data_IF_184144138467
#
_entry.id   IF_184144138467
#
_cell.length_a   1.000
_cell.length_b   1.000
_cell.length_c   1.000
_cell.angle_alpha   90.00
_cell.angle_beta   90.00
_cell.angle_gamma   90.00
#
_symmetry.space_group_name_H-M   'P 1'
#
loop_
_entity.id
_entity.type
_entity.pdbx_description
1 polymer ?
#
# COMPACT_ATOMS: atom_id res chain seq x y z
N UNK A 1 -10.50 36.89 -13.49
CA UNK A 1 -10.79 35.82 -13.42
C UNK A 1 -11.54 35.06 -14.46
N UNK A 2 -11.24 33.87 -14.69
CA UNK A 2 -12.20 33.45 -15.77
C UNK A 2 -13.36 32.57 -14.56
N UNK A 3 -12.92 31.58 -13.26
CA UNK A 3 -13.31 30.72 -13.00
C UNK A 3 -12.57 30.56 -11.72
N UNK A 4 -13.44 30.32 -10.76
CA UNK A 4 -12.73 29.42 -9.33
C UNK A 4 -13.94 28.19 -9.09
N UNK A 5 -13.93 27.24 -9.11
CA UNK A 5 -14.63 25.88 -8.61
C UNK A 5 -14.12 25.55 -7.34
N UNK A 6 -14.81 25.15 -6.54
CA UNK A 6 -14.59 24.63 -5.19
C UNK A 6 -15.62 23.36 -5.05
N UNK A 7 -14.91 22.31 -4.72
CA UNK A 7 -15.54 21.21 -4.88
C UNK A 7 -16.03 20.57 -3.62
N UNK A 8 -16.62 21.64 -2.86
CA UNK A 8 -17.53 21.26 -1.50
C UNK A 8 -18.59 21.32 -1.69
N UNK A 9 -19.61 20.48 -0.91
CA UNK A 9 -21.04 20.26 -1.20
C UNK A 9 -21.89 22.17 -0.92
N UNK A 10 -21.75 23.01 0.12
CA UNK A 10 -21.98 23.79 -0.17
C UNK A 10 -21.86 24.56 -1.62
N UNK A 11 -20.88 24.59 -2.57
CA UNK A 11 -21.17 25.40 -3.99
C UNK A 11 -21.05 24.08 -4.79
N UNK A 12 -21.80 22.68 -4.40
CA UNK A 12 -22.40 22.09 -5.68
C UNK A 12 -23.78 22.09 -5.33
N UNK A 13 -24.42 22.13 -6.78
CA UNK A 13 -26.65 21.86 -6.57
C UNK A 13 -26.40 21.02 -7.60
N UNK A 14 -26.67 19.79 -6.65
CA UNK A 14 -27.24 18.11 -7.83
C UNK A 14 -25.63 18.08 -8.28
N UNK A 15 -25.49 18.04 -9.93
CA UNK A 15 -24.70 17.94 -10.34
C UNK A 15 -23.98 19.13 -11.12
N UNK A 16 -24.43 20.74 -10.25
CA UNK A 16 -24.13 22.00 -11.22
C UNK A 16 -23.15 22.28 -10.08
N UNK A 17 -21.68 22.99 -10.32
CA UNK A 17 -20.84 23.16 -9.32
C UNK A 17 -20.45 24.86 -9.65
N UNK A 18 -21.11 25.72 -8.89
CA UNK A 18 -21.11 27.15 -8.85
C UNK A 18 -19.32 27.75 -9.64
N UNK A 19 -19.37 28.68 -10.51
CA UNK A 19 -18.56 29.05 -10.37
C UNK A 19 -18.26 30.28 -9.59
N UNK A 20 -17.77 30.61 -8.53
CA UNK A 20 -17.48 31.36 -7.08
C UNK A 20 -16.69 32.70 -7.70
N UNK A 21 -16.18 32.76 -8.95
CA UNK A 21 -15.69 34.04 -9.89
C UNK A 21 -16.87 34.76 -10.45
N UNK A 22 -17.88 34.41 -10.94
CA UNK A 22 -18.74 34.66 -12.14
C UNK A 22 -20.32 33.94 -11.76
N UNK A 23 -21.44 34.75 -12.44
CA UNK A 23 -22.37 33.97 -12.55
C UNK A 23 -22.90 32.52 -13.44
N UNK A 24 -22.01 31.53 -13.56
CA UNK A 24 -21.28 30.26 -14.11
C UNK A 24 -21.44 29.30 -13.66
N UNK A 25 -21.86 28.01 -13.77
CA UNK A 25 -21.84 26.98 -13.48
C UNK A 25 -21.12 25.82 -13.98
N UNK A 26 -20.14 25.10 -14.06
CA UNK A 26 -19.65 23.56 -14.65
C UNK A 26 -20.84 22.57 -14.32
N UNK A 27 -21.18 21.78 -15.04
CA UNK A 27 -21.62 20.64 -14.74
C UNK A 27 -20.77 19.41 -15.02
N UNK A 28 -20.96 18.65 -13.37
CA UNK A 28 -20.86 16.85 -13.09
C UNK A 28 -21.36 16.16 -14.20
N UNK A 29 -20.29 15.39 -14.74
CA UNK A 29 -20.14 14.26 -16.14
C UNK A 29 -20.03 13.25 -15.58
N UNK A 30 -20.49 11.57 -15.93
CA UNK A 30 -19.88 10.86 -15.52
C UNK A 30 -20.25 10.11 -14.33
N UNK A 31 -19.42 9.79 -14.05
CA UNK A 31 -18.82 8.90 -12.64
C UNK A 31 -18.40 9.64 -11.47
N UNK A 32 -18.88 10.26 -10.16
CA UNK A 32 -18.07 10.98 -9.46
C UNK A 32 -18.60 10.98 -7.81
N UNK A 33 -17.72 11.32 -7.40
CA UNK A 33 -18.03 11.28 -5.82
C UNK A 33 -17.67 12.64 -4.90
N UNK A 34 -18.41 13.30 -4.35
CA UNK A 34 -18.15 14.02 -3.01
C UNK A 34 -17.44 13.87 -1.90
N UNK A 35 -16.30 13.37 -1.70
CA UNK A 35 -15.21 12.77 -0.27
C UNK A 35 -14.96 13.93 0.58
N UNK A 36 -15.39 13.20 1.54
CA UNK A 36 -14.51 13.79 3.06
C UNK A 36 -12.67 13.34 3.07
N UNK A 37 -11.95 14.50 2.69
CA UNK A 37 -10.28 14.23 2.82
C UNK A 37 -9.73 14.87 3.71
N UNK A 38 -9.71 14.50 4.77
CA UNK A 38 -9.16 15.24 6.41
C UNK A 38 -9.74 16.28 6.50
N UNK A 39 -9.83 17.64 6.40
CA UNK A 39 -10.46 18.54 6.64
C UNK A 39 -11.45 19.45 5.40
N UNK A 40 -11.29 18.85 3.97
CA UNK A 40 -12.00 19.37 3.15
C UNK A 40 -12.56 18.27 2.56
N UNK A 41 -13.61 18.51 1.43
CA UNK A 41 -13.79 17.77 0.68
C UNK A 41 -13.74 17.80 -0.92
N UNK A 42 -13.81 17.11 -1.27
CA UNK A 42 -13.10 17.05 -2.74
C UNK A 42 -13.70 16.05 -3.58
N UNK A 43 -13.52 16.57 -4.83
CA UNK A 43 -14.15 16.02 -6.25
C UNK A 43 -13.47 14.53 -6.35
N UNK A 44 -13.94 13.52 -6.16
CA UNK A 44 -13.58 11.94 -6.30
C UNK A 44 -13.35 11.75 -7.92
N UNK A 45 -12.89 11.26 -8.80
CA UNK A 45 -12.89 10.95 -9.90
C UNK A 45 -12.18 9.46 -10.12
N UNK A 46 -12.81 8.52 -10.87
CA UNK A 46 -12.76 6.91 -10.93
C UNK A 46 -12.38 6.66 -12.26
N UNK A 47 -11.79 7.57 -12.84
CA UNK A 47 -11.41 7.32 -14.94
C UNK A 47 -12.79 7.54 -15.11
N UNK A 48 -14.19 7.88 -14.71
CA UNK A 48 -15.05 7.78 -15.16
C UNK A 48 -16.22 8.74 -15.72
N UNK A 49 -15.36 10.04 -14.72
CA UNK A 49 -15.99 12.06 -14.86
C UNK A 49 -15.33 12.72 -15.19
N UNK A 50 -16.14 14.00 -14.75
CA UNK A 50 -15.58 15.34 -14.74
C UNK A 50 -16.37 16.61 -14.28
N UNK A 51 -15.48 17.63 -14.91
CA UNK A 51 -16.51 18.89 -14.22
C UNK A 51 -16.58 19.75 -15.47
N UNK A 52 -17.57 19.59 -16.89
CA UNK A 52 -17.94 20.11 -18.26
C UNK A 52 -18.07 21.64 -17.75
N UNK A 53 -17.30 22.51 -17.96
CA UNK A 53 -17.77 24.38 -18.08
C UNK A 53 -18.26 24.64 -19.12
N UNK A 54 -17.82 24.38 -20.35
CA UNK A 54 -18.50 24.34 -21.74
C UNK A 54 -18.38 23.68 -22.74
N UNK A 55 -19.49 22.98 -23.16
CA UNK A 55 -19.04 21.82 -24.80
C UNK A 55 -18.29 22.67 -26.05
N UNK A 56 -18.47 24.21 -25.84
CA UNK A 56 -17.39 25.20 -26.68
C UNK A 56 -17.11 26.04 -26.11
N UNK A 57 -15.32 26.35 -26.12
CA UNK A 57 -14.87 27.37 -24.90
C UNK A 57 -15.18 28.58 -25.34
N UNK A 58 -15.97 28.66 -26.60
CA UNK A 58 -15.80 30.50 -27.02
C UNK A 58 -17.08 30.50 -25.90
N UNK A 59 -18.16 30.12 -25.14
CA UNK A 59 -19.24 30.79 -24.41
C UNK A 59 -18.57 30.51 -23.20
N UNK A 60 -17.57 30.58 -22.75
CA UNK A 60 -16.94 30.25 -21.12
C UNK A 60 -15.80 31.16 -20.92
N UNK A 61 -15.53 32.49 -22.20
CA UNK A 61 -14.79 33.61 -22.29
C UNK A 61 -13.19 33.21 -22.14
N UNK A 62 -12.82 31.53 -22.08
CA UNK A 62 -11.22 31.44 -22.41
C UNK A 62 -10.39 32.40 -22.14
N UNK A 63 -8.96 32.39 -21.40
CA UNK A 63 -8.18 33.20 -22.06
C UNK A 63 -7.75 33.60 -22.92
N UNK A 64 -6.81 34.64 -23.12
CA UNK A 64 -6.47 35.13 -24.84
C UNK A 64 -5.05 35.38 -25.29
N UNK A 65 -4.67 36.04 -24.36
CA UNK A 65 -3.27 36.36 -24.40
C UNK A 65 -2.31 35.97 -23.89
N UNK A 66 -2.78 35.99 -22.01
CA UNK A 66 -1.97 35.54 -21.56
C UNK A 66 -3.09 34.96 -19.96
N UNK A 67 -2.23 33.15 -19.31
CA UNK A 67 -3.38 33.20 -18.32
C UNK A 67 -2.26 32.59 -17.07
N UNK A 68 -3.62 32.31 -16.36
CA UNK A 68 -3.05 31.22 -15.18
C UNK A 68 -3.84 30.58 -14.94
N UNK A 69 -3.36 28.39 -15.12
CA UNK A 69 -4.28 27.57 -14.14
C UNK A 69 -3.51 27.39 -12.67
N UNK A 70 -4.67 26.95 -11.64
CA UNK A 70 -4.25 26.57 -10.41
C UNK A 70 -5.04 25.52 -10.46
N UNK A 71 -4.41 24.35 -9.63
CA UNK A 71 -5.50 23.16 -8.80
C UNK A 71 -4.93 22.88 -7.60
N UNK A 72 -5.47 22.57 -6.60
CA UNK A 72 -5.58 21.73 -5.30
C UNK A 72 -5.87 20.26 -5.99
N UNK A 73 -4.62 19.48 -6.19
CA UNK A 73 -5.10 18.09 -7.00
C UNK A 73 -4.35 17.27 -6.20
N UNK A 74 -4.69 15.54 -6.60
CA UNK A 74 -3.99 14.20 -6.09
C UNK A 74 -4.40 13.72 -7.10
N UNK A 75 -3.49 13.06 -7.61
CA UNK A 75 -3.20 11.77 -8.98
C UNK A 75 -3.17 10.55 -8.27
N UNK A 76 -4.13 9.32 -8.48
CA UNK A 76 -4.44 7.98 -7.80
C UNK A 76 -3.74 7.35 -8.63
N UNK A 77 -3.55 7.49 -9.96
CA UNK A 77 -3.34 6.45 -10.88
C UNK A 77 -2.44 7.45 -11.92
N UNK A 78 -1.43 7.31 -12.45
CA UNK A 78 -0.53 7.56 -13.57
C UNK A 78 -1.11 7.48 -14.88
N UNK A 79 -1.47 8.19 -15.79
CA UNK A 79 -1.14 8.25 -17.20
C UNK A 79 -1.09 8.86 -18.32
N UNK A 80 -0.33 8.57 -19.60
CA UNK A 80 0.18 9.24 -20.56
C UNK A 80 -0.35 10.68 -20.46
N UNK A 81 -1.62 10.51 -20.31
CA UNK A 81 -2.25 12.21 -21.24
C UNK A 81 -3.58 12.29 -19.26
N UNK A 82 -3.47 13.29 -18.64
CA UNK A 82 -3.98 13.57 -17.78
C UNK A 82 -4.30 15.29 -17.42
N UNK A 83 -5.50 15.02 -17.30
CA UNK A 83 -5.84 16.85 -17.32
C UNK A 83 -6.76 17.16 -16.30
N UNK A 84 -6.26 18.73 -15.40
CA UNK A 84 -7.07 19.13 -14.18
C UNK A 84 -7.75 20.34 -14.53
N UNK A 85 -7.43 20.46 -15.79
CA UNK A 85 -8.35 22.04 -16.56
C UNK A 85 -7.35 22.78 -17.83
N UNK A 86 -8.24 22.47 -19.14
CA UNK A 86 -8.19 23.29 -20.17
C UNK A 86 -9.15 23.06 -21.20
N UNK A 87 -8.48 23.53 -22.31
CA UNK A 87 -9.30 23.80 -23.51
C UNK A 87 -8.34 23.56 -24.68
N UNK A 88 -8.19 22.62 -25.29
CA UNK A 88 -7.16 21.86 -25.68
C UNK A 88 -8.00 20.83 -27.05
N UNK A 89 -7.36 21.04 -28.06
CA UNK A 89 -7.28 19.28 -29.13
C UNK A 89 -5.41 19.65 -29.56
N UNK A 90 -5.75 17.93 -29.89
CA UNK A 90 -3.91 17.79 -30.07
C UNK A 90 -3.99 16.23 -30.74
N UNK A 91 -4.64 16.37 -32.27
CA UNK A 91 -4.80 15.20 -32.97
C UNK A 91 -3.78 15.20 -34.37
N UNK A 92 -2.57 14.85 -33.71
CA UNK A 92 -1.57 14.27 -34.65
C UNK A 92 -0.78 15.74 -34.69
N UNK A 93 -0.61 15.97 -35.93
CA UNK A 93 0.17 17.10 -36.41
C UNK A 93 -0.78 18.49 -36.16
N UNK A 94 -2.34 18.77 -35.78
CA UNK A 94 -3.15 19.31 -35.49
C UNK A 94 -3.23 19.46 -33.43
N UNK A 95 -2.38 20.25 -33.38
CA UNK A 95 -1.80 20.77 -31.73
C UNK A 95 -2.39 22.35 -31.58
N UNK A 96 -3.62 22.90 -30.76
CA UNK A 96 -4.36 23.85 -30.33
C UNK A 96 -4.63 23.85 -28.94
N UNK A 97 -4.83 25.45 -28.46
CA UNK A 97 -5.36 25.56 -26.73
C UNK A 97 -4.54 25.03 -25.59
N UNK A 98 -4.62 24.91 -25.21
CA UNK A 98 -4.33 24.82 -23.56
C UNK A 98 -4.31 23.74 -22.62
N UNK A 99 -3.84 22.91 -21.91
CA UNK A 99 -4.07 22.39 -20.55
C UNK A 99 -2.69 22.53 -18.98
N UNK A 100 -3.40 22.62 -18.33
CA UNK A 100 -3.03 22.25 -16.99
C UNK A 100 -3.26 20.68 -16.35
N UNK A 101 -1.92 19.83 -16.41
CA UNK A 101 -2.54 18.17 -16.43
C UNK A 101 -0.94 17.85 -15.63
N UNK A 102 -0.82 16.85 -16.17
CA UNK A 102 0.08 15.33 -16.10
C UNK A 102 0.87 15.05 -17.43
N UNK A 103 1.64 14.26 -17.44
CA UNK A 103 1.91 13.22 -18.75
C UNK A 103 2.84 12.01 -18.05
N UNK A 104 2.28 10.55 -17.58
CA UNK A 104 3.11 9.84 -17.05
C UNK A 104 2.44 10.22 -15.79
N UNK A 105 4.16 10.43 -14.86
CA UNK A 105 4.20 10.94 -13.34
C UNK A 105 4.70 12.60 -13.42
N UNK A 106 4.70 13.37 -14.33
CA UNK A 106 4.71 14.51 -14.28
C UNK A 106 3.79 15.45 -14.44
N UNK A 107 3.87 16.66 -13.74
CA UNK A 107 2.91 17.50 -14.07
C UNK A 107 3.59 18.55 -14.98
N UNK A 108 2.74 18.89 -16.06
CA UNK A 108 2.96 19.59 -16.89
C UNK A 108 1.46 20.86 -17.44
N UNK A 109 1.97 21.84 -17.84
CA UNK A 109 1.53 22.66 -18.90
C UNK A 109 1.77 22.30 -20.39
N UNK A 110 0.80 22.73 -20.91
CA UNK A 110 0.79 22.62 -22.67
C UNK A 110 -0.39 24.04 -22.88
N UNK A 111 0.80 24.55 -23.83
CA UNK A 111 0.22 25.95 -24.75
C UNK A 111 0.68 25.71 -26.46
N UNK A 112 -0.36 26.46 -26.97
CA UNK A 112 0.14 26.66 -28.29
C UNK A 112 -0.36 28.18 -28.64
N UNK A 113 1.10 28.83 -28.68
CA UNK A 113 0.78 30.70 -28.75
C UNK A 113 0.83 30.34 -31.04
N UNK A 114 0.06 31.41 -30.87
CA UNK A 114 0.06 32.19 -32.60
C UNK A 114 1.76 32.37 -33.22
N UNK A 115 2.59 32.64 -32.24
CA UNK A 115 4.03 32.64 -32.89
C UNK A 115 5.09 31.28 -32.35
N UNK A 116 4.26 30.91 -31.90
CA UNK A 116 5.30 29.52 -31.79
C UNK A 116 5.45 28.75 -32.61
N UNK A 117 6.08 27.10 -32.85
CA UNK A 117 6.20 26.67 -33.82
C UNK A 117 5.20 25.38 -34.17
N UNK A 118 4.04 25.97 -34.20
CA UNK A 118 2.56 25.50 -34.70
C UNK A 118 2.22 24.33 -33.79
N UNK A 119 2.53 23.72 -33.06
CA UNK A 119 2.18 22.54 -31.97
C UNK A 119 2.15 23.39 -30.76
N UNK A 120 1.56 21.88 -29.25
CA UNK A 120 1.87 22.37 -28.11
C UNK A 120 3.08 22.28 -27.77
N UNK A 121 3.58 23.11 -26.73
CA UNK A 121 4.92 23.23 -26.32
C UNK A 121 4.03 22.62 -24.87
N UNK A 122 4.90 20.83 -24.64
CA UNK A 122 4.44 20.45 -23.60
C UNK A 122 5.43 20.34 -22.50
N UNK A 123 5.34 21.59 -21.60
CA UNK A 123 6.47 21.93 -20.34
C UNK A 123 6.28 21.07 -19.22
N UNK A 124 7.04 19.79 -19.00
CA UNK A 124 6.56 19.18 -17.65
C UNK A 124 7.79 19.83 -16.69
N UNK A 125 7.25 18.84 -15.41
CA UNK A 125 7.96 18.98 -13.92
C UNK A 125 9.58 18.59 -13.92
N UNK A 126 10.63 18.64 -13.84
CA UNK A 126 11.61 17.84 -13.30
C UNK A 126 11.96 16.62 -12.72
N UNK A 127 10.89 16.75 -12.19
CA UNK A 127 10.73 15.34 -11.06
C UNK A 127 9.16 14.51 -11.29
N UNK A 128 9.56 13.62 -11.11
CA UNK A 128 7.86 12.91 -10.80
C UNK A 128 7.14 13.17 -9.54
N UNK A 129 5.99 13.40 -9.72
CA UNK A 129 4.99 13.33 -8.86
C UNK A 129 4.91 12.03 -7.96
N UNK A 130 5.08 11.96 -6.74
CA UNK A 130 4.21 10.68 -6.01
C UNK A 130 2.42 10.52 -5.80
N UNK A 131 2.42 9.16 -6.57
CA UNK A 131 0.60 9.45 -6.39
C UNK A 131 0.20 9.28 -4.92
N UNK A 132 -1.35 9.44 -4.75
CA UNK A 132 -2.01 9.59 -3.75
C UNK A 132 -1.85 10.81 -2.85
N UNK A 133 -1.15 11.89 -3.44
CA UNK A 133 -0.97 12.86 -2.28
C UNK A 133 -0.82 14.39 -3.06
N UNK A 134 -1.26 15.34 -2.41
CA UNK A 134 -2.39 16.20 -2.39
C UNK A 134 -1.00 17.38 -2.98
N UNK A 135 -0.89 18.23 -3.99
CA UNK A 135 -0.10 19.11 -4.90
C UNK A 135 -1.01 20.47 -4.85
N UNK A 136 -0.61 21.34 -5.14
CA UNK A 136 -0.84 22.40 -5.50
C UNK A 136 -0.50 22.63 -6.90
N UNK A 137 -0.88 22.33 -8.24
CA UNK A 137 -0.28 22.75 -9.51
C UNK A 137 -0.93 24.24 -9.92
N UNK A 138 0.61 24.86 -10.65
CA UNK A 138 0.21 25.73 -11.20
C UNK A 138 0.75 26.14 -12.54
N UNK A 139 0.47 26.89 -13.79
CA UNK A 139 0.94 27.12 -14.92
C UNK A 139 0.66 28.61 -15.10
N UNK A 140 1.53 29.55 -15.75
CA UNK A 140 1.24 30.13 -16.23
C UNK A 140 1.96 30.30 -17.83
N UNK A 141 0.82 31.51 -18.59
CA UNK A 141 1.33 31.80 -19.35
C UNK A 141 1.31 32.93 -19.84
N UNK A 142 2.60 34.41 -20.14
CA UNK A 142 2.18 35.74 -20.39
C UNK A 142 2.37 36.17 -21.52
N UNK A 143 1.82 35.39 -22.79
CA UNK A 143 2.05 35.64 -23.88
C UNK A 143 3.52 35.39 -24.38
N UNK A 144 4.71 35.41 -24.00
CA UNK A 144 6.21 34.58 -24.38
C UNK A 144 6.66 34.04 -23.58
N UNK A 145 6.11 33.55 -22.04
CA UNK A 145 7.05 32.96 -21.03
C UNK A 145 6.09 31.49 -20.65
N UNK A 146 6.19 30.44 -20.77
CA UNK A 146 5.20 29.02 -19.78
C UNK A 146 5.77 29.23 -18.72
N UNK A 147 5.77 28.96 -17.31
CA UNK A 147 6.47 28.82 -15.81
C UNK A 147 4.91 27.91 -15.12
N UNK A 148 5.46 26.59 -14.89
CA UNK A 148 5.39 25.23 -13.69
C UNK A 148 5.63 25.67 -12.55
N UNK A 149 4.41 25.67 -11.66
CA UNK A 149 5.07 25.80 -10.19
C UNK A 149 4.15 24.40 -9.67
N UNK A 150 5.09 23.95 -8.57
CA UNK A 150 4.55 23.14 -7.77
C UNK A 150 4.62 23.65 -6.23
N UNK A 151 3.72 23.37 -5.45
CA UNK A 151 3.46 23.92 -4.29
C UNK A 151 4.08 24.82 -3.79
N UNK A 152 3.16 26.19 -5.00
CA UNK A 152 3.87 27.80 -4.84
C UNK A 152 5.24 28.13 -5.29
N UNK A 153 6.21 26.83 -5.64
CA UNK A 153 7.35 27.53 -5.97
C UNK A 153 7.36 27.15 -7.49
N UNK A 154 8.59 27.57 -8.46
CA UNK A 154 8.87 27.66 -9.85
C UNK A 154 9.77 26.39 -9.89
N UNK A 155 9.16 25.66 -11.27
CA UNK A 155 9.99 24.49 -10.84
C UNK A 155 10.42 23.92 -12.74
N UNK A 156 9.68 24.94 -14.01
CA UNK A 156 10.07 24.76 -15.00
C UNK A 156 9.79 25.98 -16.08
N UNK A 157 10.17 26.44 -17.06
CA UNK A 157 10.15 27.70 -17.82
C UNK A 157 10.31 27.19 -18.54
N UNK A 158 9.67 28.17 -20.08
CA UNK A 158 9.85 27.69 -21.44
C UNK A 158 9.83 29.06 -22.08
N UNK A 159 10.29 29.41 -23.61
CA UNK A 159 9.74 30.53 -24.28
C UNK A 159 9.40 30.11 -25.29
N UNK A 160 9.76 28.96 -25.42
CA UNK A 160 9.51 28.18 -27.06
C UNK A 160 7.93 28.56 -27.62
N UNK A 161 7.16 29.32 -26.91
CA UNK A 161 5.71 29.32 -27.42
C UNK A 161 5.50 31.40 -27.03
N UNK A 162 5.26 32.15 -27.96
CA UNK A 162 4.95 33.48 -27.80
C UNK A 162 3.43 33.73 -28.83
N UNK A 163 3.19 35.22 -28.15
CA UNK A 163 1.69 35.78 -29.00
C UNK A 163 0.66 35.02 -28.45
N UNK A 164 -0.88 35.09 -28.68
CA UNK A 164 -2.06 34.98 -28.34
C UNK A 164 -1.88 33.73 -28.21
N UNK A 165 -2.96 33.00 -27.69
CA UNK A 165 -2.98 31.69 -27.19
C UNK A 165 -3.76 30.75 -28.75
N UNK A 166 -3.34 30.35 -29.51
CA UNK A 166 -3.79 29.87 -31.24
C UNK A 166 -4.92 28.20 -30.44
N UNK A 167 -6.17 28.76 -30.75
CA UNK A 167 -7.50 27.84 -30.21
C UNK A 167 -7.76 27.59 -31.26
N UNK A 168 -8.69 25.91 -31.51
CA UNK A 168 -9.49 25.34 -32.24
C UNK A 168 -10.30 25.65 -33.00
N UNK A 169 -11.18 25.77 -33.71
CA UNK A 169 -12.75 26.37 -33.71
C UNK A 169 -13.75 25.09 -32.77
N UNK A 170 -13.08 24.80 -32.55
CA UNK A 170 -13.98 24.18 -31.20
C UNK A 170 -13.43 23.14 -30.20
N UNK A 171 -13.33 23.51 -28.86
CA UNK A 171 -12.73 22.79 -27.99
C UNK A 171 -14.02 22.64 -26.73
N UNK A 172 -13.58 21.58 -26.02
CA UNK A 172 -14.10 21.57 -24.89
C UNK A 172 -13.38 22.34 -23.44
N UNK A 173 -14.10 22.64 -22.60
CA UNK A 173 -13.61 23.68 -21.70
C UNK A 173 -13.86 22.38 -20.39
N UNK A 174 -13.27 22.19 -19.84
CA UNK A 174 -13.62 21.32 -18.75
C UNK A 174 -12.63 21.07 -17.39
N UNK A 175 -13.00 20.57 -16.59
CA UNK A 175 -11.95 20.26 -15.33
C UNK A 175 -11.93 18.69 -15.14
N UNK A 176 -11.09 18.02 -14.83
CA UNK A 176 -10.79 16.92 -14.59
C UNK A 176 -10.67 15.63 -15.54
N UNK A 177 -10.41 15.98 -16.97
CA UNK A 177 -9.87 15.09 -18.00
C UNK A 177 -8.95 15.85 -19.27
N UNK A 178 -8.12 14.97 -19.97
CA UNK A 178 -7.83 15.42 -20.70
C UNK A 178 -8.51 15.43 -22.03
N UNK A 179 -9.26 15.99 -23.15
CA UNK A 179 -10.18 15.07 -23.50
C UNK A 179 -10.23 16.80 -25.07
N UNK A 180 -10.50 16.11 -26.34
CA UNK A 180 -10.60 16.60 -27.21
C UNK A 180 -11.15 15.87 -28.26
N UNK A 181 -11.08 16.43 -29.29
CA UNK A 181 -12.04 15.62 -30.65
C UNK A 181 -12.37 13.98 -30.60
N UNK A 182 -11.05 13.45 -30.36
CA UNK A 182 -11.04 12.20 -30.76
C UNK A 182 -10.34 11.04 -29.20
N UNK A 183 -9.75 11.84 -28.51
CA UNK A 183 -8.89 11.57 -27.06
C UNK A 183 -9.94 11.77 -25.89
N UNK A 184 -9.85 11.12 -25.16
CA UNK A 184 -10.43 10.89 -24.06
C UNK A 184 -10.59 10.04 -22.58
N UNK A 185 -9.07 10.95 -22.03
CA UNK A 185 -8.64 10.67 -20.69
C UNK A 185 -9.14 10.99 -19.35
N UNK A 186 -9.95 10.91 -18.83
CA UNK A 186 -10.37 11.43 -17.02
C UNK A 186 -9.30 10.60 -16.92
N UNK A 187 -9.40 11.66 -15.60
CA UNK A 187 -8.37 11.73 -14.20
C UNK A 187 -9.28 10.43 -13.47
N UNK A 188 -8.07 10.06 -12.96
CA UNK A 188 -8.27 8.69 -11.23
C UNK A 188 -7.47 9.87 -10.40
N UNK A 189 -8.38 10.31 -9.56
CA UNK A 189 -7.88 10.87 -8.58
C UNK A 189 -8.76 12.09 -7.88
N UNK A 190 -8.39 13.11 -7.02
CA UNK A 190 -9.33 13.97 -6.40
C UNK A 190 -8.87 15.48 -6.73
N UNK A 191 -9.85 16.18 -7.21
CA UNK A 191 -9.28 18.06 -6.72
C UNK A 191 -10.51 18.39 -5.92
N UNK A 192 -9.64 19.38 -5.13
CA UNK A 192 -10.65 20.21 -4.56
C UNK A 192 -10.90 21.60 -4.88
N UNK A 193 -9.94 22.11 -5.61
CA UNK A 193 -10.15 23.73 -6.59
C UNK A 193 -9.35 23.77 -7.61
N UNK A 194 -10.04 24.43 -8.33
CA UNK A 194 -9.34 24.65 -9.81
C UNK A 194 -9.71 26.45 -9.67
N UNK A 195 -8.50 27.17 -10.16
CA UNK A 195 -8.92 28.47 -10.60
C UNK A 195 -8.28 28.63 -12.07
N UNK A 196 -9.10 29.45 -12.88
CA UNK A 196 -8.49 29.89 -14.08
C UNK A 196 -8.28 31.65 -14.58
N UNK A 197 -7.46 32.16 -14.83
CA UNK A 197 -7.31 34.10 -14.95
C UNK A 197 -6.64 33.82 -16.49
N UNK A 198 -7.07 35.44 -16.94
CA UNK A 198 -6.81 36.06 -17.72
C UNK A 198 -5.51 37.24 -18.23
N UNK A 199 -4.58 36.44 -17.09
CA UNK A 199 -3.17 36.95 -16.55
C UNK A 199 -2.52 36.16 -16.10
N UNK A 200 -1.18 36.27 -16.57
CA UNK A 200 -0.29 35.70 -16.28
C UNK A 200 -0.33 36.24 -13.78
N UNK A 201 -0.02 35.32 -13.36
CA UNK A 201 -0.15 35.53 -11.70
C UNK A 201 1.40 35.20 -11.60
N UNK A 202 1.91 36.29 -10.92
CA UNK A 202 2.98 36.49 -10.54
C UNK A 202 3.77 35.44 -9.48
N UNK A 203 4.87 34.68 -9.47
CA UNK A 203 5.52 34.19 -8.81
C UNK A 203 5.18 34.09 -7.39
N UNK A 204 4.93 35.29 -6.99
CA UNK A 204 4.58 35.72 -5.00
C UNK A 204 3.65 35.30 -5.12
N UNK A 205 2.28 36.02 -5.66
CA UNK A 205 0.92 35.40 -6.15
C UNK A 205 0.71 33.81 -5.71
N UNK A 206 1.31 33.41 -7.05
CA UNK A 206 0.96 31.88 -6.90
C UNK A 206 1.88 31.18 -5.15
N UNK A 207 2.64 31.50 -4.57
CA UNK A 207 3.05 31.16 -3.81
C UNK A 207 2.32 31.94 -2.38
N UNK A 208 1.75 32.68 -2.13
CA UNK A 208 0.58 33.61 -1.75
C UNK A 208 -0.44 32.21 -1.51
N UNK A 209 -1.29 32.20 -2.64
CA UNK A 209 -2.38 31.33 -3.35
C UNK A 209 -1.92 29.78 -2.63
N UNK A 210 -1.06 29.46 -2.48
CA UNK A 210 -0.70 28.15 -2.33
C UNK A 210 -0.86 27.88 -0.90
N UNK A 211 0.13 29.40 0.29
CA UNK A 211 -0.18 29.21 1.72
C UNK A 211 -1.38 28.94 2.34
N UNK A 212 -2.36 30.04 1.64
CA UNK A 212 -3.56 29.57 2.12
C UNK A 212 -4.25 28.62 2.87
N UNK A 213 -4.01 27.40 1.66
CA UNK A 213 -4.74 25.85 1.76
C UNK A 213 -3.20 25.02 2.18
N UNK A 214 -1.98 25.24 2.18
CA UNK A 214 -1.16 24.80 2.17
C UNK A 214 -0.87 23.69 3.47
N UNK A 215 -1.37 24.84 4.58
CA UNK A 215 -1.38 23.92 6.43
C UNK A 215 -2.94 22.61 5.93
N UNK A 216 -3.34 22.76 5.20
CA UNK A 216 -4.72 22.11 5.24
C UNK A 216 -4.68 21.17 4.09
N UNK A 217 -3.74 20.13 3.29
CA UNK A 217 -3.43 19.49 2.60
C UNK A 217 -1.73 18.98 3.21
N UNK A 218 -1.46 17.77 2.85
CA UNK A 218 -0.31 16.89 3.61
C UNK A 218 0.35 17.10 1.89
N UNK A 219 1.60 17.94 2.08
CA UNK A 219 2.35 18.29 0.77
C UNK A 219 3.20 16.88 0.39
N UNK A 220 3.32 16.30 -1.00
CA UNK A 220 4.01 15.33 -0.87
C UNK A 220 5.83 16.04 -1.33
N UNK A 221 6.65 15.50 -0.88
CA UNK A 221 8.24 15.51 -1.31
C UNK A 221 8.40 15.24 -2.59
N UNK A 222 9.20 15.62 -3.58
CA UNK A 222 9.06 15.20 -4.83
C UNK A 222 9.80 13.74 -4.74
N UNK A 223 9.13 12.93 -5.91
CA UNK A 223 9.52 11.45 -6.22
C UNK A 223 11.04 10.94 -5.41
N UNK A 224 11.84 11.71 -6.45
CA UNK A 224 13.41 11.82 -6.24
C UNK A 224 13.49 11.54 -4.82
N UNK A 225 12.78 12.54 -3.78
CA UNK A 225 13.21 12.53 -2.57
C UNK A 225 12.36 12.16 -1.38
N UNK A 226 11.62 10.82 -1.90
CA UNK A 226 10.88 9.51 -1.23
C UNK A 226 11.58 9.34 0.16
N UNK A 227 10.82 9.03 1.25
CA UNK A 227 11.21 8.95 2.24
C UNK A 227 11.69 7.11 2.20
N UNK A 228 13.38 6.73 2.77
CA UNK A 228 13.67 5.56 2.30
C UNK A 228 13.99 5.06 4.14
N UNK A 229 13.29 4.17 4.52
CA UNK A 229 13.68 3.14 5.86
C UNK A 229 15.24 3.03 5.71
N UNK A 230 15.66 3.16 7.22
CA UNK A 230 17.38 2.52 7.02
C UNK A 230 17.28 1.10 6.87
N UNK A 231 16.32 0.60 6.70
CA UNK A 231 16.28 -0.65 6.49
C UNK A 231 15.32 -1.51 6.32
N UNK A 232 14.99 -2.57 4.97
CA UNK A 232 13.48 -2.47 4.36
C UNK A 232 13.00 -1.80 3.36
N UNK A 233 11.71 -1.63 3.19
CA UNK A 233 11.13 -2.88 3.56
C UNK A 233 11.16 -4.38 3.38
N UNK A 234 10.67 -5.12 4.42
CA UNK A 234 10.38 -6.27 4.00
C UNK A 234 8.56 -6.89 3.97
N UNK A 235 8.53 -7.14 2.90
CA UNK A 235 7.06 -8.37 2.87
C UNK A 235 7.48 -9.80 3.40
N UNK A 236 7.10 -10.27 4.43
CA UNK A 236 6.01 -11.34 4.42
C UNK A 236 4.62 -12.13 4.66
N UNK A 237 3.90 -12.83 3.36
CA UNK A 237 2.93 -13.02 3.92
C UNK A 237 2.62 -14.68 4.54
N UNK A 238 1.79 -14.08 5.60
CA UNK A 238 1.52 -15.44 6.80
C UNK A 238 0.54 -16.38 6.88
N UNK A 239 -0.02 -16.04 5.84
CA UNK A 239 -1.49 -16.63 5.41
C UNK A 239 -2.12 -16.31 4.20
N UNK A 240 -3.39 -17.00 4.07
CA UNK A 240 -4.36 -16.17 2.70
C UNK A 240 -4.40 -15.15 3.67
N UNK A 241 -4.43 -14.08 2.47
CA UNK A 241 -5.15 -12.31 3.05
C UNK A 241 -4.55 -11.72 4.17
N UNK A 242 -3.25 -12.25 4.81
CA UNK A 242 -2.58 -11.38 5.70
C UNK A 242 -0.81 -11.81 5.10
N UNK A 243 -0.52 -10.35 5.68
CA UNK A 243 1.12 -10.25 5.79
C UNK A 243 1.79 -9.47 6.73
N UNK A 244 3.00 -10.03 6.91
CA UNK A 244 3.61 -8.98 7.68
C UNK A 244 4.74 -7.84 7.14
N UNK A 245 4.52 -6.19 7.44
CA UNK A 245 5.46 -5.57 6.72
C UNK A 245 6.41 -5.31 8.07
N UNK A 246 7.72 -5.01 7.73
CA UNK A 246 8.81 -4.86 8.54
C UNK A 246 10.26 -3.98 7.76
N UNK A 247 10.24 -3.17 8.85
CA UNK A 247 11.63 -2.30 8.28
C UNK A 247 12.04 -1.42 9.29
N UNK A 248 12.97 -0.81 9.05
CA UNK A 248 13.90 0.20 10.63
C UNK A 248 14.21 1.66 9.70
N UNK A 249 13.45 2.61 11.30
CA UNK A 249 13.74 3.45 11.30
C UNK A 249 15.27 4.44 11.82
N UNK A 250 15.77 5.56 11.78
CA UNK A 250 16.64 6.08 12.53
C UNK A 250 16.05 6.39 13.90
N UNK A 251 14.85 6.78 14.34
CA UNK A 251 14.85 7.10 15.20
C UNK A 251 13.13 6.51 15.73
N UNK A 252 13.03 6.40 16.88
CA UNK A 252 12.03 5.87 17.12
C UNK A 252 10.56 6.30 17.03
N UNK A 253 9.81 6.16 16.33
CA UNK A 253 8.58 6.83 15.63
C UNK A 253 6.96 5.67 15.54
N UNK A 254 5.90 6.05 15.69
CA UNK A 254 4.90 5.93 15.36
C UNK A 254 5.09 5.82 13.85
N UNK A 255 4.65 5.09 13.46
CA UNK A 255 4.88 4.30 11.92
C UNK A 255 3.90 4.04 11.00
N UNK A 256 3.11 3.77 10.15
CA UNK A 256 1.82 3.44 9.34
C UNK A 256 2.23 3.25 8.16
N UNK A 257 1.15 1.89 7.97
CA UNK A 257 1.41 1.15 6.27
C UNK A 257 -0.31 1.66 5.86
N UNK A 258 -0.18 2.28 4.66
CA UNK A 258 -1.38 2.64 3.82
C UNK A 258 -1.35 1.33 2.80
N UNK A 259 -2.59 0.73 2.88
CA UNK A 259 -2.70 -0.52 1.26
C UNK A 259 -3.85 -0.35 0.65
N UNK A 260 -3.77 0.09 -0.39
CA UNK A 260 -4.30 0.11 -1.40
C UNK A 260 -5.05 -1.45 -2.38
N UNK A 261 -5.87 -1.37 -2.08
CA UNK A 261 -6.64 -2.83 -2.59
C UNK A 261 -7.82 -2.17 -3.98
N UNK A 262 -7.23 -1.92 -5.00
CA UNK A 262 -8.47 -1.52 -5.96
C UNK A 262 -8.69 -0.27 -5.83
N UNK A 263 -9.59 0.00 -5.09
CA UNK A 263 -10.35 1.43 -5.10
C UNK A 263 -10.50 1.67 -3.86
N UNK A 264 -10.07 1.21 -2.95
CA UNK A 264 -10.24 1.00 -1.06
C UNK A 264 -9.22 1.13 -0.53
N UNK A 265 -8.88 2.33 0.22
CA UNK A 265 -6.77 2.83 0.70
C UNK A 265 -7.84 2.13 2.45
N UNK A 266 -6.97 1.60 2.83
CA UNK A 266 -6.63 1.64 4.36
C UNK A 266 -5.79 1.59 5.07
N UNK A 267 -5.45 1.79 6.40
CA UNK A 267 -4.27 2.14 6.93
C UNK A 267 -3.78 1.63 8.09
N UNK A 268 -2.96 0.60 8.30
CA UNK A 268 -2.38 -0.13 9.62
C UNK A 268 -1.35 0.71 10.22
N UNK A 269 -1.85 1.07 11.43
CA UNK A 269 -0.87 1.80 12.40
C UNK A 269 -0.07 1.23 13.48
N UNK A 270 0.78 1.49 13.92
CA UNK A 270 2.05 1.22 15.34
C UNK A 270 1.73 1.57 16.69
N UNK A 271 1.44 0.82 17.25
CA UNK A 271 0.80 1.33 18.62
C UNK A 271 1.71 1.73 19.72
N UNK A 272 2.93 2.17 19.24
CA UNK A 272 3.76 2.72 20.30
C UNK A 272 4.89 3.12 19.17
N UNK A 273 5.54 4.21 19.87
CA UNK A 273 7.55 4.42 19.39
C UNK A 273 7.96 3.55 19.28
N UNK A 274 9.04 2.96 17.92
CA UNK A 274 9.83 1.93 18.02
C UNK A 274 10.42 2.48 16.47
N UNK A 275 11.77 1.61 16.69
CA UNK A 275 12.86 2.03 15.31
C UNK A 275 12.74 0.48 14.62
N UNK A 276 12.47 -0.44 14.98
CA UNK A 276 12.01 -1.97 14.46
C UNK A 276 10.97 -2.08 14.48
N UNK A 277 10.06 -1.61 13.29
CA UNK A 277 8.92 -1.95 13.07
C UNK A 277 8.19 -2.93 12.46
N UNK A 278 7.44 -3.73 12.90
CA UNK A 278 6.69 -4.62 12.45
C UNK A 278 4.95 -4.31 12.57
N UNK A 279 4.77 -4.47 11.04
CA UNK A 279 3.19 -4.47 11.21
C UNK A 279 2.11 -5.58 10.71
N UNK A 280 1.68 -6.01 10.89
CA UNK A 280 0.06 -6.66 10.64
C UNK A 280 -0.83 -6.65 9.50
N UNK A 281 -0.47 -6.83 8.37
CA UNK A 281 -1.84 -6.41 7.16
C UNK A 281 -2.42 -7.45 6.79
N UNK A 282 -3.70 -7.25 7.78
CA UNK A 282 -5.13 -8.35 6.91
C UNK A 282 -5.81 -8.22 6.34
N UNK A 283 -6.79 -8.99 5.78
CA UNK A 283 -7.72 -8.17 4.83
C UNK A 283 -7.29 -8.55 3.29
N UNK A 284 -5.93 -8.55 2.85
CA UNK A 284 -5.34 -8.88 1.83
C UNK A 284 -6.29 -9.48 0.52
N UNK A 285 -7.03 -9.17 -0.33
CA UNK A 285 -7.74 -9.95 -1.59
C UNK A 285 -6.91 -10.92 -2.07
N UNK A 286 -7.26 -11.86 -1.95
CA UNK A 286 -6.33 -13.15 -2.87
C UNK A 286 -6.17 -12.52 -4.30
N UNK A 287 -5.46 -13.40 -5.15
CA UNK A 287 -5.09 -12.92 -6.71
C UNK A 287 -4.77 -11.54 -7.79
N UNK A 288 -4.51 -10.47 -6.00
CA UNK A 288 -4.18 -9.11 -6.60
C UNK A 288 -3.33 -8.92 -5.96
N UNK A 289 -2.66 -7.97 -6.88
CA UNK A 289 -1.23 -6.82 -6.56
C UNK A 289 -1.82 -5.69 -5.78
N UNK A 290 -1.34 -5.85 -4.47
CA UNK A 290 -1.42 -4.29 -3.38
C UNK A 290 -0.33 -3.49 -3.57
N UNK A 291 -0.81 -2.19 -3.62
CA UNK A 291 0.16 -0.70 -3.25
C UNK A 291 0.59 -0.59 -2.10
N UNK A 292 1.59 -1.17 -1.82
CA UNK A 292 1.66 -0.64 -0.16
C UNK A 292 2.67 0.41 -0.11
N UNK A 293 2.35 1.60 1.09
CA UNK A 293 3.34 2.70 1.26
C UNK A 293 3.89 2.87 2.70
N UNK A 294 4.67 2.81 3.50
CA UNK A 294 5.08 3.04 4.23
C UNK A 294 5.53 4.52 4.60
N UNK A 295 4.37 5.16 5.83
CA UNK A 295 4.08 6.63 6.30
C UNK A 295 4.87 6.67 7.91
N UNK A 296 5.93 7.58 7.98
CA UNK A 296 6.98 8.04 9.16
C UNK A 296 6.22 8.75 9.75
N UNK A 297 6.43 8.63 10.80
CA UNK A 297 6.04 10.37 11.91
C UNK A 297 4.46 10.85 11.73
N UNK A 298 4.20 11.65 12.57
CA UNK A 298 2.62 12.21 12.28
C UNK A 298 2.34 13.24 11.71
N UNK A 299 1.03 13.02 11.57
CA UNK A 299 0.36 14.13 11.07
C UNK A 299 0.62 14.69 9.58
N UNK A 300 1.07 16.09 9.24
CA UNK A 300 1.39 16.56 7.72
C UNK A 300 3.01 16.32 7.69
N UNK A 301 3.49 16.45 8.76
CA UNK A 301 5.50 16.31 8.52
C UNK A 301 5.38 14.54 8.02
N UNK A 302 4.74 13.85 7.91
CA UNK A 302 4.49 12.25 8.11
C UNK A 302 5.49 12.27 6.56
N UNK A 303 6.27 11.58 6.61
CA UNK A 303 7.32 11.49 5.27
C UNK A 303 6.74 10.28 4.84
N UNK A 304 6.50 10.01 3.10
CA UNK A 304 6.21 8.67 2.35
C UNK A 304 7.25 8.06 1.66
N UNK A 305 7.37 6.95 1.57
CA UNK A 305 8.17 5.86 1.00
C UNK A 305 7.41 6.04 -0.58
N UNK A 306 8.21 5.19 -1.59
CA UNK A 306 7.42 5.06 -2.60
C UNK A 306 6.71 3.88 -2.77
N UNK A 307 5.63 3.84 -3.56
CA UNK A 307 4.90 1.99 -3.43
C UNK A 307 6.14 0.93 -3.55
N UNK A 308 5.21 0.56 -2.87
CA UNK A 308 5.91 -1.14 -2.70
C UNK A 308 4.50 -2.06 -3.09
N UNK A 309 5.06 -3.05 -4.15
CA UNK A 309 4.50 -3.63 -4.78
C UNK A 309 3.86 -5.49 -3.37
N UNK A 310 2.96 -5.69 -3.07
CA UNK A 310 2.83 -6.73 -2.95
C UNK A 310 1.79 -7.53 -3.36
N UNK A 311 2.62 -8.70 -4.58
CA UNK A 311 1.38 -9.47 -4.96
C UNK A 311 1.13 -11.02 -4.45
N UNK A 312 -0.18 -10.70 -4.00
CA UNK A 312 -1.00 -12.09 -3.40
C UNK A 312 -0.85 -12.71 -4.56
N UNK A 313 -1.23 -12.90 -5.36
CA UNK A 313 -0.54 -14.35 -6.65
C UNK A 313 0.50 -15.59 -6.14
N UNK A 314 1.38 -14.67 -5.76
CA UNK A 314 2.44 -15.76 -5.34
C UNK A 314 2.29 -16.14 -3.89
N UNK A 315 1.62 -16.02 -2.61
CA UNK A 315 1.28 -16.24 -1.58
C UNK A 315 1.53 -17.12 -1.32
N UNK A 316 2.54 -18.38 -1.14
CA UNK A 316 2.83 -19.58 -0.72
C UNK A 316 3.09 -19.71 1.06
N UNK A 317 2.56 -18.96 1.46
CA UNK A 317 2.52 -18.62 2.98
C UNK A 317 1.78 -19.21 3.70
N UNK A 318 2.61 -20.61 4.65
CA UNK A 318 2.14 -21.73 5.34
C UNK A 318 0.97 -20.88 6.30
N UNK A 319 -0.02 -21.63 7.14
CA UNK A 319 -0.78 -21.09 8.20
C UNK A 319 0.34 -20.77 9.49
N UNK A 320 0.01 -19.54 9.86
CA UNK A 320 0.98 -19.71 11.00
C UNK A 320 0.25 -20.75 12.41
N UNK A 321 1.68 -21.54 13.07
CA UNK A 321 0.82 -22.30 14.00
C UNK A 321 0.12 -21.55 15.43
N UNK A 322 -1.06 -22.06 15.66
CA UNK A 322 -1.55 -21.24 16.52
C UNK A 322 -0.96 -21.06 17.84
N UNK A 323 -0.73 -20.02 18.34
CA UNK A 323 -0.23 -20.45 19.92
C UNK A 323 -1.10 -20.97 20.41
N UNK A 324 -0.64 -22.04 21.63
CA UNK A 324 -1.22 -22.71 22.33
C UNK A 324 -1.15 -22.24 24.08
N UNK A 325 -2.06 -21.26 25.07
CA UNK A 325 -2.00 -20.73 25.82
C UNK A 325 -2.52 -21.62 26.54
N UNK A 326 -3.03 -22.91 26.48
CA UNK A 326 -3.33 -23.94 27.88
C UNK A 326 -2.11 -25.06 28.25
N UNK A 327 -2.59 -26.07 29.04
CA UNK A 327 -1.95 -26.54 30.01
C UNK A 327 -0.70 -27.34 29.03
N UNK A 328 -0.88 -27.75 27.74
CA UNK A 328 0.13 -27.96 27.01
C UNK A 328 1.07 -27.04 26.15
N UNK A 329 0.51 -25.68 26.33
CA UNK A 329 1.32 -25.09 25.89
C UNK A 329 2.45 -24.36 26.90
N UNK A 330 2.08 -24.35 27.88
CA UNK A 330 3.02 -24.11 29.34
C UNK A 330 3.82 -25.38 29.56
N UNK A 331 3.60 -26.78 29.37
CA UNK A 331 4.57 -28.07 28.92
C UNK A 331 5.44 -27.69 28.13
N UNK A 332 5.16 -27.23 26.90
CA UNK A 332 6.02 -27.02 25.79
C UNK A 332 7.05 -25.78 26.56
N UNK A 333 6.70 -24.82 26.85
CA UNK A 333 7.76 -23.60 27.53
C UNK A 333 8.78 -24.63 28.27
N UNK A 334 7.93 -25.20 29.40
CA UNK A 334 9.15 -25.51 30.35
C UNK A 334 9.82 -26.78 29.44
N UNK A 335 9.52 -27.75 28.82
CA UNK A 335 10.65 -27.91 28.16
C UNK A 335 11.45 -27.90 27.32
N UNK A 336 10.93 -27.04 26.67
CA UNK A 336 12.27 -25.91 25.90
C UNK A 336 13.30 -25.07 26.59
N UNK A 337 12.68 -24.73 27.97
CA UNK A 337 13.46 -24.20 29.10
C UNK A 337 14.71 -24.69 29.68
N UNK A 338 13.88 -26.03 30.01
CA UNK A 338 14.76 -26.81 30.47
C UNK A 338 15.65 -27.88 30.09
N UNK A 339 15.52 -28.21 28.96
CA UNK A 339 16.09 -28.67 28.19
C UNK A 339 17.17 -27.81 27.29
N UNK A 340 17.27 -26.37 26.84
CA UNK A 340 17.92 -25.40 26.41
C UNK A 340 17.35 -25.49 24.85
N UNK A 341 16.85 -26.47 24.02
CA UNK A 341 16.80 -26.75 22.81
C UNK A 341 15.85 -25.66 22.57
N UNK A 342 15.86 -25.06 21.49
CA UNK A 342 14.82 -24.25 20.72
C UNK A 342 14.94 -24.47 19.29
N UNK A 343 15.76 -25.06 18.94
CA UNK A 343 16.01 -25.44 17.23
C UNK A 343 16.86 -26.41 16.74
N UNK A 344 16.27 -26.88 15.57
CA UNK A 344 16.63 -28.68 15.23
C UNK A 344 15.29 -29.42 15.25
N UNK A 345 16.24 -30.64 15.14
CA UNK A 345 14.93 -31.78 14.93
C UNK A 345 14.61 -32.22 16.65
N UNK A 346 13.57 -32.54 16.38
CA UNK A 346 12.58 -32.53 17.85
C UNK A 346 11.71 -34.20 17.47
N UNK A 347 11.86 -35.23 18.76
CA UNK A 347 11.59 -36.37 18.28
C UNK A 347 10.37 -36.62 19.46
N UNK A 348 8.72 -36.59 19.11
CA UNK A 348 7.62 -37.07 20.11
C UNK A 348 7.51 -38.35 19.94
N UNK A 349 7.52 -39.21 21.05
CA UNK A 349 7.10 -40.66 20.92
C UNK A 349 6.00 -40.91 21.72
N UNK A 350 4.93 -41.81 21.48
CA UNK A 350 3.91 -42.03 21.68
C UNK A 350 2.82 -40.83 21.95
N UNK A 351 1.80 -40.78 21.06
CA UNK A 351 0.77 -39.18 20.72
C UNK A 351 -0.25 -39.69 22.07
N UNK A 352 -0.50 -38.82 22.44
CA UNK A 352 -2.18 -38.75 22.52
C UNK A 352 -3.22 -38.75 21.94
N UNK A 353 -2.99 -37.16 21.59
CA UNK A 353 -3.68 -36.30 20.81
C UNK A 353 -2.97 -35.43 19.74
N UNK A 354 -1.84 -35.33 20.04
CA UNK A 354 -0.79 -34.14 18.99
C UNK A 354 -0.06 -33.36 19.65
N UNK A 355 -1.41 -32.83 20.26
CA UNK A 355 -1.56 -31.29 20.75
C UNK A 355 0.44 -30.51 21.50
N UNK A 356 0.92 -31.72 22.24
CA UNK A 356 2.17 -31.62 22.56
C UNK A 356 3.27 -30.80 21.40
N UNK A 357 3.03 -32.17 20.34
CA UNK A 357 3.90 -31.54 19.32
C UNK A 357 3.47 -30.20 18.51
N UNK A 358 2.35 -30.25 18.12
CA UNK A 358 1.47 -28.53 17.83
C UNK A 358 2.29 -27.27 18.32
N UNK A 359 2.36 -27.74 19.99
CA UNK A 359 2.47 -26.38 20.79
C UNK A 359 4.33 -26.36 20.78
N UNK A 360 4.72 -27.53 20.78
CA UNK A 360 6.38 -27.62 20.30
C UNK A 360 6.93 -26.61 19.02
N UNK A 361 5.90 -26.82 17.96
CA UNK A 361 6.47 -25.95 16.94
C UNK A 361 5.99 -24.76 17.05
N UNK A 362 5.25 -24.30 17.85
CA UNK A 362 4.21 -23.28 17.68
C UNK A 362 5.16 -22.41 18.77
N UNK A 363 6.18 -22.81 19.92
CA UNK A 363 6.99 -22.31 20.26
C UNK A 363 8.34 -21.68 20.48
N UNK A 364 8.44 -22.89 19.68
CA UNK A 364 9.87 -23.13 19.29
C UNK A 364 10.29 -22.77 17.20
N UNK A 365 11.62 -22.97 16.87
CA UNK A 365 11.93 -22.81 16.02
C UNK A 365 12.54 -24.61 15.22
N UNK A 366 11.96 -25.46 16.31
CA UNK A 366 12.41 -27.50 15.85
C UNK A 366 11.44 -27.87 14.50
N UNK A 367 12.03 -28.54 13.51
CA UNK A 367 11.27 -29.45 13.42
C UNK A 367 11.00 -30.34 13.94
N UNK A 368 9.48 -31.05 13.94
CA UNK A 368 9.21 -32.01 14.93
C UNK A 368 8.94 -33.53 14.06
N UNK A 369 8.81 -34.27 14.32
CA UNK A 369 8.91 -35.36 14.10
C UNK A 369 8.11 -36.49 15.48
N UNK A 370 6.75 -36.53 14.81
CA UNK A 370 5.85 -37.63 16.47
C UNK A 370 5.92 -38.81 15.85
N UNK A 371 5.33 -39.72 16.57
CA UNK A 371 5.57 -41.21 15.83
C UNK A 371 4.83 -41.87 17.08
N UNK A 372 4.25 -43.29 16.43
CA UNK A 372 2.94 -43.85 17.40
C UNK A 372 2.50 -44.88 16.57
N UNK A 373 2.53 -45.81 17.43
CA UNK A 373 1.87 -46.92 16.67
C UNK A 373 0.73 -47.36 16.41
N UNK A 374 -0.68 -46.54 17.34
CA UNK A 374 -1.29 -46.96 16.36
C UNK A 374 -2.11 -46.03 15.41
N UNK A 375 -2.18 -46.72 14.66
CA UNK A 375 -2.63 -46.10 13.58
C UNK A 375 -3.61 -45.24 13.20
N UNK A 376 -4.76 -45.69 14.09
CA UNK A 376 -5.94 -45.10 14.00
C UNK A 376 -5.59 -43.35 14.17
N UNK A 377 -5.05 -43.57 15.50
CA UNK A 377 -4.44 -42.06 16.25
C UNK A 377 -4.14 -41.32 15.10
N UNK A 378 -2.98 -41.87 14.68
CA UNK A 378 -1.78 -41.57 13.50
C UNK A 378 -2.57 -40.66 12.20
N UNK A 379 -3.80 -41.49 12.31
CA UNK A 379 -4.44 -40.80 10.81
C UNK A 379 -5.69 -39.90 11.26
N UNK A 380 -6.01 -40.08 12.35
CA UNK A 380 -6.51 -39.09 13.11
C UNK A 380 -5.87 -37.73 13.25
N UNK A 381 -4.84 -37.73 13.68
CA UNK A 381 -3.90 -36.68 13.62
C UNK A 381 -3.75 -35.89 12.57
N UNK A 382 -3.50 -36.50 11.62
CA UNK A 382 -2.43 -36.06 10.31
C UNK A 382 -3.88 -34.95 9.83
N UNK A 383 -4.80 -35.99 9.41
CA UNK A 383 -6.57 -35.60 9.05
C UNK A 383 -6.53 -34.44 9.45
N UNK A 384 -6.55 -34.06 10.74
CA UNK A 384 -6.63 -32.77 11.39
C UNK A 384 -5.82 -31.63 10.81
N UNK A 385 -4.06 -31.77 10.91
CA UNK A 385 -3.30 -31.48 10.67
C UNK A 385 -3.21 -31.00 9.24
N UNK A 386 -3.73 -31.40 8.09
CA UNK A 386 -4.11 -31.46 6.81
C UNK A 386 -5.05 -30.38 6.25
N UNK A 387 -6.26 -30.94 7.41
CA UNK A 387 -7.75 -29.28 7.22
C UNK A 387 -6.83 -28.21 7.32
N UNK A 388 -5.79 -28.21 8.65
CA UNK A 388 -5.38 -26.99 8.98
C UNK A 388 -4.31 -26.13 8.12
N UNK A 389 -3.90 -27.08 7.16
CA UNK A 389 -2.80 -26.65 6.54
C UNK A 389 -0.90 -26.19 7.42
N UNK A 390 -1.17 -27.38 7.86
CA UNK A 390 -0.26 -27.54 9.29
C UNK A 390 1.22 -28.79 9.03
N UNK A 391 0.36 -29.34 8.12
CA UNK A 391 1.19 -31.19 8.02
C UNK A 391 2.34 -30.85 6.85
N UNK A 392 3.48 -31.66 7.53
CA UNK A 392 4.51 -31.88 6.61
C UNK A 392 5.50 -30.94 6.22
N UNK A 393 5.33 -29.52 6.88
CA UNK A 393 6.54 -28.10 6.92
C UNK A 393 6.96 -28.38 8.05
N UNK A 394 6.49 -28.27 9.17
CA UNK A 394 7.28 -28.35 10.46
C UNK A 394 6.98 -29.48 11.33
N UNK A 395 6.08 -30.09 11.13
CA UNK A 395 5.55 -31.27 12.10
C UNK A 395 5.19 -32.31 11.33
N UNK A 396 5.78 -33.66 11.47
CA UNK A 396 4.94 -34.94 10.54
C UNK A 396 4.27 -35.80 11.77
N UNK A 397 4.10 -36.89 11.09
CA UNK A 397 3.23 -37.48 12.39
C UNK A 397 3.58 -39.08 11.37
N UNK A 398 4.45 -40.03 11.98
CA UNK A 398 4.84 -40.90 11.49
C UNK A 398 3.77 -42.01 12.03
N UNK A 399 3.43 -43.54 11.07
CA UNK A 399 3.16 -44.56 12.19
C UNK A 399 4.34 -45.15 11.95
N UNK A 400 4.51 -46.00 13.03
CA UNK A 400 5.54 -46.73 12.86
C UNK A 400 4.84 -48.63 13.98
N UNK A 401 5.48 -49.34 13.24
CA UNK A 401 4.39 -50.79 13.69
C UNK A 401 5.08 -51.28 15.17
N UNK A 402 5.67 -50.94 15.84
CA UNK A 402 5.99 -50.61 17.39
C UNK A 402 6.77 -49.76 18.16
N UNK A 403 6.21 -48.99 18.86
CA UNK A 403 7.10 -47.98 19.81
C UNK A 403 8.25 -49.37 20.80
N UNK A 404 8.85 -50.15 20.72
CA UNK A 404 9.34 -51.01 21.42
C UNK A 404 10.84 -50.46 20.46
N UNK A 405 10.41 -50.62 18.97
CA UNK A 405 11.86 -50.72 18.00
C UNK A 405 11.17 -49.78 17.24
N UNK A 406 12.12 -48.55 17.23
CA UNK A 406 11.73 -47.15 16.28
C UNK A 406 11.88 -47.41 15.02
N UNK A 407 12.83 -47.76 14.55
CA UNK A 407 13.30 -48.13 13.13
C UNK A 407 13.32 -47.08 12.36
N UNK A 408 13.96 -46.15 13.27
CA UNK A 408 14.29 -44.50 12.71
C UNK A 408 16.20 -44.73 12.81
N UNK A 409 16.19 -43.29 11.81
CA UNK A 409 17.62 -43.30 11.46
C UNK A 409 18.21 -43.18 13.07
N UNK A 410 19.30 -43.72 13.55
CA UNK A 410 19.79 -43.10 14.71
C UNK A 410 20.58 -41.92 14.86
N UNK A 411 20.38 -41.31 15.68
CA UNK A 411 21.40 -40.17 16.45
C UNK A 411 21.42 -38.82 15.38
N UNK A 412 20.36 -38.66 15.25
CA UNK A 412 20.12 -37.10 14.96
C UNK A 412 18.77 -36.40 15.83
N UNK A 413 18.15 -36.77 16.89
CA UNK A 413 17.24 -35.83 17.73
C UNK A 413 18.50 -34.87 18.38
N UNK A 414 17.73 -33.50 18.03
CA UNK A 414 17.84 -32.49 19.14
C UNK A 414 17.54 -32.50 20.51
N UNK A 415 16.42 -33.31 20.41
CA UNK A 415 15.30 -33.07 21.88
C UNK A 415 14.32 -34.21 21.45
N UNK A 416 14.82 -34.76 22.54
CA UNK A 416 12.98 -36.30 22.41
C UNK A 416 12.46 -35.91 23.86
N UNK A 417 11.23 -35.81 23.49
CA UNK A 417 9.72 -36.34 24.14
C UNK A 417 8.78 -37.00 24.26
N UNK A 418 8.17 -37.27 25.28
CA UNK A 418 6.77 -38.07 25.22
C UNK A 418 5.60 -37.05 25.81
N UNK A 419 4.46 -37.09 24.74
CA UNK A 419 3.26 -36.63 25.31
C UNK A 419 2.53 -38.02 25.78
N UNK A 420 2.87 -39.42 25.50
CA UNK A 420 1.78 -40.33 26.06
C UNK A 420 2.39 -40.15 27.78
N UNK A 421 3.39 -40.30 28.01
CA UNK A 421 4.32 -39.74 29.54
C UNK A 421 3.96 -39.27 30.28
N UNK A 422 3.72 -37.63 29.34
CA UNK A 422 2.92 -37.07 30.24
C UNK A 422 1.37 -37.30 31.39
N UNK A 423 0.33 -37.98 30.38
CA UNK A 423 -0.58 -38.16 30.85
C UNK A 423 -0.83 -39.47 31.88
N UNK A 424 0.02 -40.62 30.94
CA UNK A 424 0.12 -42.01 31.48
C UNK A 424 0.97 -42.14 32.69
N UNK A 425 2.51 -41.52 32.76
CA UNK A 425 3.23 -41.61 33.52
C UNK A 425 4.21 -42.93 33.09
N UNK A 426 4.03 -43.78 32.08
CA UNK A 426 4.49 -44.81 31.24
C UNK A 426 5.14 -44.41 30.07
N UNK A 427 6.54 -44.57 30.27
CA UNK A 427 7.47 -44.30 28.57
C UNK A 427 7.05 -45.27 27.75
N UNK A 428 6.35 -45.12 26.40
CA UNK A 428 5.93 -45.68 25.60
C UNK A 428 6.89 -46.57 25.11
N UNK A 429 8.34 -46.27 25.19
CA UNK A 429 9.77 -46.94 24.25
C UNK A 429 10.78 -47.56 25.59
N UNK A 430 11.67 -47.97 25.32
CA UNK A 430 12.71 -48.12 25.77
C UNK A 430 14.00 -46.80 26.23
N UNK A 431 14.43 -47.03 27.23
CA UNK A 431 15.35 -46.31 27.15
C UNK A 431 16.64 -46.50 26.43
N UNK A 432 16.68 -47.30 25.91
CA UNK A 432 17.79 -47.62 24.54
C UNK A 432 17.46 -47.30 23.54
N UNK A 433 16.50 -47.18 22.93
CA UNK A 433 15.70 -46.78 22.14
C UNK A 433 15.98 -45.53 21.62
N UNK A 434 15.67 -44.25 22.88
CA UNK A 434 15.40 -43.02 23.24
C UNK A 434 16.85 -42.67 23.07
N UNK A 435 17.99 -43.50 23.80
CA UNK A 435 19.70 -42.81 23.52
C UNK A 435 20.13 -43.16 22.38
N UNK A 436 19.32 -43.88 21.55
CA UNK A 436 19.97 -44.53 19.84
C UNK A 436 19.52 -43.71 19.40
N UNK A 437 18.45 -42.58 19.52
CA UNK A 437 17.89 -41.33 18.90
C UNK A 437 18.15 -39.93 18.81
N UNK A 438 19.32 -39.93 20.43
CA UNK A 438 19.89 -38.77 20.20
C UNK A 438 21.35 -38.63 19.95
N UNK A 439 20.90 -37.39 19.34
CA UNK A 439 22.35 -36.86 18.50
C UNK A 439 23.46 -36.80 19.44
N UNK A 440 24.71 -37.26 18.94
CA UNK A 440 25.64 -37.05 19.60
C UNK A 440 25.97 -35.87 19.89
N UNK A 441 26.45 -35.44 21.09
CA UNK A 441 27.28 -33.79 21.74
C UNK A 441 25.76 -33.07 21.65
N UNK A 442 25.18 -33.14 23.09
CA UNK A 442 24.26 -32.21 23.09
C UNK A 442 22.50 -32.63 22.67
N UNK A 443 22.69 -33.74 22.58
CA UNK A 443 21.31 -34.44 22.42
C UNK A 443 20.49 -34.27 23.78
N UNK A 444 19.44 -33.62 23.92
CA UNK A 444 18.40 -33.75 25.34
C UNK A 444 17.22 -34.81 25.32
N UNK A 445 17.22 -35.75 26.24
CA UNK A 445 16.10 -36.23 26.36
C UNK A 445 15.21 -35.54 27.39
N UNK A 446 14.14 -34.96 27.47
CA UNK A 446 13.00 -34.22 28.10
C UNK A 446 11.77 -35.03 28.72
N UNK A 447 12.01 -36.00 29.73
CA UNK A 447 11.35 -36.83 29.91
C UNK A 447 10.72 -36.56 31.62
N UNK A 448 9.37 -36.70 31.56
CA UNK A 448 8.63 -36.71 33.08
C UNK A 448 7.37 -36.07 32.93
N UNK A 449 6.42 -36.12 34.47
CA UNK A 449 5.34 -35.52 34.67
C UNK A 449 5.39 -33.82 34.94
N UNK A 450 4.23 -33.40 34.83
CA UNK A 450 4.11 -32.16 35.73
C UNK A 450 4.09 -32.51 37.11
N UNK A 451 4.49 -31.56 38.25
CA UNK A 451 4.29 -31.82 39.30
C UNK A 451 3.31 -32.17 40.11
N UNK A 452 2.90 -32.92 41.00
CA UNK A 452 1.35 -33.49 41.15
C UNK A 452 0.74 -34.74 40.61
N UNK A 453 1.34 -35.25 39.24
CA UNK A 453 0.68 -36.33 38.71
C UNK A 453 1.04 -37.33 39.92
N UNK A 454 0.02 -37.78 40.47
CA UNK A 454 -0.10 -39.54 41.47
C UNK A 454 0.70 -40.31 40.67
N UNK A 455 2.06 -41.14 41.12
CA UNK A 455 2.45 -42.04 41.09
C UNK A 455 1.83 -42.99 41.64
N UNK A 456 1.44 -43.86 39.91
CA UNK A 456 0.76 -45.15 40.33
C UNK A 456 1.84 -46.05 39.95
#
# INVERSE_FOLDING_TARGET
MVGRWVFQRPHINGRRVNNLAARSTATLKGRFRIVQDGVHEALELDGGGRAMIAEDHKTAGVPAQAMTATAWVRVDQAQAWGGFVGAIQDNGTYERGWILGYNDRRFSLAVAGTGGPDRLTYLKAPADYQPRLWYHVAGTYDGTTMTLFINGKPVARSTEQSGPIKYPPQAFFEIGAYHDKDENFPLKGRIHEVRVFRRALSPAEIAAEHRVLADRFPSAVPATEAWKPLAGPWFEFTRPGEAIARWTTRKPVISRVEILSGRTTRTVTGKSPVTTHELKLTGLAHRRIHSVTLIDGPGKTARRSADHELDSYFNYAPAPWPVSDGTTGKTAGTILARSGIDRGLCLVVGLTDGRLAEALVAASRLRVIAVDSDREKVESVRKRLVKNGHYGRRLTIRHLDSLDRLNLPGQWANLIVSESLITTGRLPTSAKEITTQLRPDGGVACLGQPAGAHRR
#
